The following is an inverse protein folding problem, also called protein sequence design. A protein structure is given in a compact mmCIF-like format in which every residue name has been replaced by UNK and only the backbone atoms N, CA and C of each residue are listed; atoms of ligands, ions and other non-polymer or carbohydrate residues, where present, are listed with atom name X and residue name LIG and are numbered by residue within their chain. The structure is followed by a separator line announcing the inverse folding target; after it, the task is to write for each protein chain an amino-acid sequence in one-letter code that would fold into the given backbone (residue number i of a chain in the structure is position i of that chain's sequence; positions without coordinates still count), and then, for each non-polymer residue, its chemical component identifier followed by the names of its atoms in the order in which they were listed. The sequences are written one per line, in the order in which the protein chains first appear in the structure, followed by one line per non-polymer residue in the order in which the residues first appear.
data_IF_854229900098
#
_entry.id   IF_854229900098
#
_cell.length_a   1.000
_cell.length_b   1.000
_cell.length_c   1.000
_cell.angle_alpha   90.00
_cell.angle_beta   90.00
_cell.angle_gamma   90.00
#
_symmetry.space_group_name_H-M   'P 1'
#
loop_
_entity.id
_entity.type
_entity.pdbx_description
1 polymer ?
#
# COMPACT_ATOMS: atom_id res chain seq x y z
N UNK A 1 15.15 21.12 70.12
CA UNK A 1 15.11 19.51 70.18
C UNK A 1 16.09 18.87 69.28
N UNK A 2 16.28 18.07 69.57
CA UNK A 2 18.11 17.47 68.79
C UNK A 2 17.55 17.08 67.42
N UNK A 3 18.17 17.41 66.26
CA UNK A 3 18.24 16.84 65.06
C UNK A 3 17.51 15.17 64.79
N UNK A 4 17.77 14.16 65.50
CA UNK A 4 17.58 13.25 65.64
C UNK A 4 15.63 12.82 65.98
N UNK A 5 15.64 13.67 66.78
CA UNK A 5 14.10 13.84 67.07
C UNK A 5 13.12 14.24 66.06
N UNK A 6 13.90 15.03 65.67
CA UNK A 6 12.71 15.68 64.19
C UNK A 6 13.27 14.39 63.53
N UNK A 7 14.33 13.90 62.82
CA UNK A 7 14.28 12.50 61.89
C UNK A 7 13.89 11.30 62.41
N UNK A 8 13.85 10.96 63.27
CA UNK A 8 12.26 10.16 64.16
C UNK A 8 11.18 10.98 63.80
N UNK A 9 10.66 11.46 64.13
CA UNK A 9 9.48 11.88 63.78
C UNK A 9 8.67 12.16 62.42
N UNK A 10 9.53 12.32 61.28
CA UNK A 10 9.30 12.41 60.03
C UNK A 10 9.33 11.40 59.53
N UNK A 11 10.06 10.31 60.09
CA UNK A 11 10.34 8.74 59.60
C UNK A 11 8.72 7.86 60.04
N UNK A 12 8.26 8.05 61.38
CA UNK A 12 7.33 7.93 61.84
C UNK A 12 6.26 8.47 60.90
N UNK A 13 5.89 9.81 61.15
CA UNK A 13 4.74 10.23 60.39
C UNK A 13 4.76 9.71 58.54
N UNK A 14 5.66 9.84 58.25
CA UNK A 14 5.81 9.22 56.46
C UNK A 14 5.45 7.49 56.25
N UNK A 15 6.02 6.87 57.38
CA UNK A 15 5.38 5.40 57.41
C UNK A 15 4.39 5.26 58.06
N UNK A 16 3.51 5.83 58.92
CA UNK A 16 2.16 5.99 59.01
C UNK A 16 1.46 6.40 58.06
N UNK A 17 1.74 7.63 57.04
CA UNK A 17 0.44 7.85 56.28
C UNK A 17 0.53 6.59 55.01
N UNK A 18 2.06 6.54 54.78
CA UNK A 18 2.25 5.09 53.70
C UNK A 18 1.54 3.90 54.29
N UNK A 19 1.17 3.65 55.22
CA UNK A 19 0.29 2.34 55.58
C UNK A 19 -1.10 2.64 55.75
N UNK A 20 -1.15 4.08 55.94
CA UNK A 20 -3.05 4.16 55.88
C UNK A 20 -3.81 4.15 54.38
N UNK A 21 -2.63 5.03 53.39
CA UNK A 21 -2.88 4.75 52.18
C UNK A 21 -2.87 3.84 51.24
N UNK A 22 -1.93 2.18 51.99
CA UNK A 22 -2.00 1.87 50.89
C UNK A 22 -2.93 0.48 51.58
N UNK A 23 -3.17 0.91 53.20
CA UNK A 23 -4.28 -0.31 53.71
C UNK A 23 -5.80 0.14 52.84
N UNK A 24 -5.93 1.31 52.61
CA UNK A 24 -7.01 2.03 51.59
C UNK A 24 -7.01 1.73 50.68
N UNK A 25 -5.48 1.85 49.62
CA UNK A 25 -5.78 1.33 48.51
C UNK A 25 -5.89 -0.16 48.33
N UNK A 26 -5.70 -0.94 49.11
CA UNK A 26 -5.76 -2.38 49.35
C UNK A 26 -7.20 -2.53 49.52
N UNK A 27 -7.79 -1.94 50.24
CA UNK A 27 -9.20 -2.20 50.41
C UNK A 27 -10.28 -1.70 49.42
N UNK A 28 -10.11 -0.78 48.39
CA UNK A 28 -10.21 -0.11 47.36
C UNK A 28 -10.21 -1.32 46.57
N UNK A 29 -9.00 -1.58 46.41
CA UNK A 29 -8.67 -3.12 44.66
C UNK A 29 -9.36 -4.00 45.18
N UNK A 30 -9.81 -4.33 46.33
CA UNK A 30 -10.85 -5.43 46.93
C UNK A 30 -11.98 -5.55 46.63
N UNK A 31 -12.42 -4.12 46.56
CA UNK A 31 -13.58 -3.84 46.41
C UNK A 31 -14.18 -3.26 45.00
N UNK A 32 -12.94 -2.91 44.20
CA UNK A 32 -13.05 -2.57 43.10
C UNK A 32 -12.53 -3.54 41.71
N UNK A 33 -11.62 -4.25 41.87
CA UNK A 33 -11.40 -5.42 41.06
C UNK A 33 -12.51 -6.46 40.59
N UNK A 34 -12.13 -5.72 39.12
CA UNK A 34 -13.04 -6.83 38.10
C UNK A 34 -12.50 -8.26 38.02
N UNK A 35 -12.94 -9.05 38.16
CA UNK A 35 -12.38 -10.33 37.66
C UNK A 35 -12.51 -10.31 36.24
N UNK A 36 -11.14 -10.52 35.78
CA UNK A 36 -11.39 -10.39 34.39
C UNK A 36 -11.17 -11.66 34.32
N UNK A 37 -12.34 -12.18 33.32
CA UNK A 37 -12.24 -13.87 32.42
C UNK A 37 -10.75 -14.26 32.20
N UNK A 38 -10.45 -15.32 32.62
CA UNK A 38 -8.67 -16.06 31.94
C UNK A 38 -8.51 -16.44 30.55
N UNK A 39 -9.94 -16.42 29.92
CA UNK A 39 -9.65 -16.52 28.95
C UNK A 39 -9.51 -15.38 27.66
N UNK A 40 -9.28 -14.41 28.32
CA UNK A 40 -9.36 -12.85 27.38
C UNK A 40 -7.39 -12.96 27.40
N UNK A 41 -6.45 -13.27 28.44
CA UNK A 41 -5.57 -12.96 28.23
C UNK A 41 -5.00 -14.37 27.48
N UNK A 42 -5.58 -15.38 27.98
CA UNK A 42 -5.61 -16.55 26.63
C UNK A 42 -5.44 -16.31 25.00
N UNK A 43 -6.62 -15.70 24.69
CA UNK A 43 -6.52 -14.87 23.77
C UNK A 43 -5.78 -14.05 23.06
N UNK A 44 -5.49 -12.75 24.39
CA UNK A 44 -4.90 -12.08 23.84
C UNK A 44 -3.43 -12.34 23.50
N UNK A 45 -2.87 -13.59 24.19
CA UNK A 45 -1.46 -13.92 23.84
C UNK A 45 -1.34 -14.50 22.53
N UNK A 46 -2.26 -15.21 21.90
CA UNK A 46 -2.61 -15.75 20.28
C UNK A 46 -2.36 -14.87 19.51
N UNK A 47 -2.65 -13.29 20.02
CA UNK A 47 -2.74 -12.68 18.82
C UNK A 47 -1.57 -11.88 18.86
N UNK A 48 -1.32 -11.49 17.84
CA UNK A 48 0.21 -10.81 16.76
C UNK A 48 0.59 -9.83 17.59
N UNK A 49 -0.06 -9.02 18.93
CA UNK A 49 0.25 -7.77 19.68
C UNK A 49 0.76 -6.64 19.15
N UNK A 50 -0.01 -6.68 17.42
CA UNK A 50 0.92 -5.59 15.97
C UNK A 50 -0.02 -4.23 16.84
N UNK A 51 -0.78 -4.09 17.68
CA UNK A 51 -1.93 -3.05 18.06
C UNK A 51 -2.46 -2.20 17.28
N UNK A 52 -2.49 -2.88 15.96
CA UNK A 52 -2.88 -2.27 14.44
C UNK A 52 -4.22 -1.66 14.34
N UNK A 53 -5.21 -2.30 15.31
CA UNK A 53 -6.25 -1.52 14.92
C UNK A 53 -7.35 -2.13 13.91
N UNK A 54 -6.99 -3.19 12.59
CA UNK A 54 -7.29 -3.34 11.50
C UNK A 54 -8.69 -4.43 11.99
N UNK A 55 -8.44 -4.57 12.90
CA UNK A 55 -9.91 -5.58 13.28
C UNK A 55 -11.18 -4.27 14.15
N UNK A 56 -10.67 -3.26 13.96
CA UNK A 56 -11.89 -2.32 14.25
C UNK A 56 -11.51 -1.82 15.94
N UNK A 57 -11.10 -2.42 16.56
CA UNK A 57 -10.87 -2.80 18.11
C UNK A 57 -9.50 -1.85 18.78
N UNK A 58 -9.17 -1.14 19.54
CA UNK A 58 -8.23 -0.04 20.28
C UNK A 58 -7.01 -0.73 19.78
N UNK A 59 -7.13 -2.29 20.53
CA UNK A 59 -5.67 -2.99 20.76
C UNK A 59 -6.42 -4.26 20.42
N UNK A 60 -5.04 -5.43 20.32
CA UNK A 60 -5.35 -6.14 20.71
C UNK A 60 -6.21 -6.97 21.91
N UNK A 61 -6.21 -6.34 22.98
CA UNK A 61 -6.79 -6.68 24.35
C UNK A 61 -8.03 -6.15 24.29
N UNK A 62 -8.21 -4.84 23.69
CA UNK A 62 -10.17 -4.96 23.23
C UNK A 62 -10.32 -5.63 22.45
N UNK A 63 -10.15 -6.30 21.71
CA UNK A 63 -10.59 -7.53 20.82
C UNK A 63 -10.86 -8.43 21.64
N UNK A 64 -9.72 -8.90 22.38
CA UNK A 64 -9.92 -9.94 22.88
C UNK A 64 -10.78 -10.10 23.74
N UNK A 65 -10.91 -8.73 24.55
CA UNK A 65 -11.99 -8.86 25.87
C UNK A 65 -13.31 -8.75 24.97
N UNK A 66 -13.27 -8.05 24.06
CA UNK A 66 -14.79 -8.02 22.72
C UNK A 66 -15.06 -9.82 22.32
N UNK A 67 -14.47 -10.38 21.58
CA UNK A 67 -14.78 -11.53 21.39
C UNK A 67 -14.99 -12.79 22.56
N UNK A 68 -14.42 -12.72 23.26
CA UNK A 68 -14.54 -13.57 24.46
C UNK A 68 -16.07 -12.98 25.17
N UNK A 69 -16.45 -11.79 25.59
CA UNK A 69 -17.14 -11.12 26.06
C UNK A 69 -18.59 -11.02 25.50
N UNK A 70 -18.34 -11.05 24.00
CA UNK A 70 -19.92 -10.89 23.17
C UNK A 70 -19.66 -11.98 21.99
N UNK A 71 -21.14 -12.86 22.05
CA UNK A 71 -21.13 -13.98 21.15
C UNK A 71 -21.30 -13.49 19.31
N UNK A 72 -21.34 -12.40 19.18
CA UNK A 72 -21.42 -11.81 18.03
C UNK A 72 -20.78 -11.33 17.28
N UNK A 73 -19.29 -11.36 18.10
CA UNK A 73 -18.03 -10.66 17.74
C UNK A 73 -17.22 -11.93 17.24
N UNK A 74 -16.79 -12.18 16.23
CA UNK A 74 -16.56 -12.89 14.76
C UNK A 74 -15.07 -12.89 15.77
N UNK A 75 -14.39 -14.86 15.29
CA UNK A 75 -12.56 -14.86 15.90
C UNK A 75 -11.84 -14.58 14.96
N UNK A 76 -12.40 -14.13 13.53
CA UNK A 76 -11.36 -13.94 12.23
C UNK A 76 -11.23 -12.55 12.66
N UNK A 77 -11.46 -11.60 12.94
CA UNK A 77 -11.26 -9.99 12.85
C UNK A 77 -9.98 -10.07 13.13
N UNK A 78 -8.95 -10.15 13.46
CA UNK A 78 -7.86 -10.20 13.67
C UNK A 78 -6.58 -10.66 11.87
N UNK A 79 -6.94 -9.59 11.07
CA UNK A 79 -6.39 -10.04 9.50
C UNK A 79 -4.67 -9.97 9.73
N UNK A 80 -3.80 -9.70 10.80
CA UNK A 80 -2.33 -9.63 10.94
C UNK A 80 -2.51 -11.16 11.30
N UNK A 81 -3.13 -11.67 12.15
CA UNK A 81 -3.19 -13.59 12.36
C UNK A 81 -3.67 -14.56 11.57
N UNK A 82 -4.32 -14.07 10.43
CA UNK A 82 -4.59 -15.09 9.32
C UNK A 82 -5.41 -15.83 10.01
N UNK A 83 -5.36 -17.09 9.39
CA UNK A 83 -6.37 -18.18 9.59
C UNK A 83 -5.95 -18.56 10.59
N UNK A 84 -4.68 -18.78 11.22
CA UNK A 84 -4.09 -19.29 11.92
C UNK A 84 -4.42 -19.13 13.48
N UNK A 85 -4.65 -17.51 13.55
CA UNK A 85 -5.31 -17.05 15.06
C UNK A 85 -6.26 -16.93 14.66
N UNK A 86 -7.42 -16.98 13.77
CA UNK A 86 -8.61 -17.23 13.62
C UNK A 86 -9.31 -18.58 14.39
N UNK A 87 -8.53 -19.62 13.69
CA UNK A 87 -8.99 -21.10 14.23
C UNK A 87 -8.72 -21.13 15.37
N UNK A 88 -7.57 -20.86 16.49
CA UNK A 88 -7.02 -20.25 17.84
C UNK A 88 -8.21 -20.02 18.58
N UNK A 89 -8.54 -18.66 18.09
CA UNK A 89 -9.45 -17.51 18.70
C UNK A 89 -10.80 -18.10 18.69
N UNK A 90 -11.22 -19.45 17.54
CA UNK A 90 -12.33 -19.79 17.81
C UNK A 90 -12.37 -21.02 18.57
N UNK A 91 -11.38 -21.91 18.67
CA UNK A 91 -11.22 -23.02 19.59
C UNK A 91 -11.21 -22.55 21.23
N UNK A 92 -10.45 -21.43 20.99
CA UNK A 92 -10.84 -20.97 22.81
C UNK A 92 -12.14 -20.81 23.10
N UNK A 93 -12.82 -19.68 22.10
CA UNK A 93 -14.12 -19.30 22.36
C UNK A 93 -15.09 -19.73 22.50
N UNK A 94 -15.44 -21.23 21.38
CA UNK A 94 -16.17 -21.93 21.11
C UNK A 94 -17.08 -21.69 19.72
N UNK A 95 -16.59 -20.81 19.05
CA UNK A 95 -17.04 -20.40 17.95
C UNK A 95 -16.31 -20.73 16.56
N UNK A 96 -17.11 -20.45 15.55
CA UNK A 96 -16.71 -20.76 14.02
C UNK A 96 -16.23 -19.48 13.15
N UNK A 97 -14.91 -19.82 12.95
CA UNK A 97 -14.01 -18.53 12.12
C UNK A 97 -14.40 -18.82 10.93
N UNK A 98 -15.39 -17.65 10.13
CA UNK A 98 -14.79 -17.63 8.80
C UNK A 98 -13.30 -17.66 7.77
N UNK A 99 -14.17 -18.00 7.11
CA UNK A 99 -12.82 -17.66 5.95
C UNK A 99 -12.17 -16.14 6.03
N UNK A 100 -11.06 -16.48 5.77
CA UNK A 100 -10.12 -15.25 5.52
C UNK A 100 -9.29 -14.62 4.40
N UNK A 101 -10.30 -13.77 3.62
CA UNK A 101 -9.17 -13.32 2.21
C UNK A 101 -7.96 -12.57 2.49
N UNK A 102 -6.76 -13.23 2.49
CA UNK A 102 -5.35 -13.07 2.46
C UNK A 102 -5.61 -11.65 1.02
N UNK A 103 -4.47 -10.29 2.35
CA UNK A 103 -4.47 -9.17 1.63
C UNK A 103 -3.12 -8.84 1.59
N UNK A 104 -2.56 -7.83 0.99
CA UNK A 104 -1.46 -6.95 0.87
C UNK A 104 -1.28 -6.12 0.14
N UNK A 105 -0.80 -5.05 0.72
CA UNK A 105 -0.48 -3.35 0.33
C UNK A 105 0.06 -3.40 -0.93
N UNK A 106 -0.33 -2.58 -1.77
CA UNK A 106 0.13 -1.67 -2.94
C UNK A 106 0.04 -0.63 -3.04
N UNK A 107 1.55 -0.28 -3.81
CA UNK A 107 1.84 0.77 -4.05
C UNK A 107 1.15 1.77 -5.60
N UNK A 108 0.03 2.67 -5.51
CA UNK A 108 -0.36 2.87 -6.52
C UNK A 108 0.26 4.32 -7.31
N UNK A 109 1.75 4.45 -6.91
CA UNK A 109 2.14 5.52 -7.92
C UNK A 109 3.65 5.23 -8.24
N UNK A 110 3.66 5.36 -8.97
CA UNK A 110 5.24 5.18 -10.14
C UNK A 110 6.30 6.45 -10.23
N UNK A 111 5.20 7.78 -10.04
CA UNK A 111 5.87 9.02 -9.95
C UNK A 111 6.61 9.54 -9.17
N UNK A 112 8.13 9.22 -9.14
CA UNK A 112 9.23 9.40 -9.20
C UNK A 112 9.59 10.74 -9.56
N UNK A 113 10.64 11.46 -8.64
CA UNK A 113 10.89 12.98 -8.89
C UNK A 113 11.23 13.09 -10.19
N UNK A 114 11.86 12.11 -10.77
CA UNK A 114 12.23 12.20 -12.70
C UNK A 114 10.97 11.97 -13.42
N UNK A 115 9.81 11.79 -13.11
CA UNK A 115 8.66 11.06 -13.80
C UNK A 115 7.60 12.21 -13.69
N UNK A 116 7.62 12.44 -12.72
CA UNK A 116 6.62 13.70 -12.27
C UNK A 116 7.09 14.93 -12.02
N UNK A 117 6.50 16.09 -12.04
CA UNK A 117 6.96 17.25 -12.14
C UNK A 117 6.89 17.83 -10.91
N UNK A 118 7.72 18.77 -10.13
CA UNK A 118 6.99 19.08 -8.94
C UNK A 118 6.72 21.02 -8.80
N UNK A 119 6.20 21.40 -8.36
CA UNK A 119 5.39 22.89 -7.93
C UNK A 119 6.43 23.43 -7.26
N UNK A 120 7.33 23.35 -6.30
CA UNK A 120 7.76 24.12 -5.41
C UNK A 120 8.71 22.61 -4.71
N UNK A 121 9.96 23.53 -4.18
CA UNK A 121 10.58 22.55 -3.25
C UNK A 121 10.27 22.76 -1.37
N UNK A 122 10.01 21.44 -0.91
CA UNK A 122 9.19 21.41 0.21
C UNK A 122 10.19 21.52 1.35
N UNK A 123 10.59 22.43 2.25
CA UNK A 123 11.42 22.13 3.77
C UNK A 123 10.71 22.24 4.68
N UNK A 124 9.37 21.88 4.68
CA UNK A 124 8.46 21.58 6.23
C UNK A 124 8.89 20.36 6.71
N UNK A 125 8.20 19.71 7.61
CA UNK A 125 8.46 18.37 8.23
C UNK A 125 8.00 17.69 7.83
N UNK A 126 9.28 16.66 7.42
CA UNK A 126 9.10 15.41 6.10
C UNK A 126 8.38 14.46 6.52
N UNK A 127 7.12 14.96 6.97
CA UNK A 127 5.57 13.99 7.00
C UNK A 127 4.50 14.20 5.88
N UNK A 128 4.07 13.39 5.62
CA UNK A 128 3.26 12.62 4.03
C UNK A 128 2.04 13.81 4.60
N UNK A 129 1.27 13.84 5.46
CA UNK A 129 0.29 14.46 6.26
C UNK A 129 0.29 16.28 6.66
N UNK A 130 1.47 15.93 6.74
CA UNK A 130 1.93 17.96 7.04
C UNK A 130 1.78 18.55 5.82
N UNK A 131 2.97 17.76 5.00
CA UNK A 131 3.24 18.60 3.13
C UNK A 131 1.72 17.96 2.64
N UNK A 132 0.44 17.84 2.93
CA UNK A 132 -0.49 17.67 2.22
C UNK A 132 -1.05 18.63 2.45
N UNK A 133 -1.10 19.50 3.66
CA UNK A 133 -1.89 21.12 4.06
C UNK A 133 -0.99 21.61 3.19
N UNK A 134 0.13 21.78 2.54
CA UNK A 134 0.69 23.00 1.95
C UNK A 134 0.54 22.93 0.57
N UNK A 135 -0.89 23.33 -0.21
CA UNK A 135 -1.02 23.33 -1.25
C UNK A 135 -0.70 22.02 -2.12
N UNK A 136 -1.74 20.49 -1.32
CA UNK A 136 -1.95 19.28 -1.63
C UNK A 136 -0.20 18.65 -2.06
N UNK A 137 0.69 19.24 -1.34
CA UNK A 137 2.09 18.70 -1.35
C UNK A 137 3.15 19.56 -2.65
N UNK A 138 4.29 19.22 -2.63
CA UNK A 138 5.47 19.65 -3.63
C UNK A 138 5.04 18.97 -5.19
N UNK A 139 4.32 17.87 -5.19
CA UNK A 139 4.49 17.35 -6.45
C UNK A 139 3.15 18.06 -7.43
N UNK A 140 3.02 18.12 -8.65
CA UNK A 140 2.30 19.12 -9.50
C UNK A 140 1.17 18.42 -9.79
N UNK A 141 1.24 16.58 -9.61
CA UNK A 141 0.37 15.49 -9.74
C UNK A 141 -0.61 15.80 -8.05
N UNK A 142 -1.90 15.95 -8.18
CA UNK A 142 -2.61 15.86 -7.16
C UNK A 142 -2.70 14.78 -6.15
N UNK A 143 -2.78 14.02 -6.91
CA UNK A 143 -3.33 12.23 -6.48
C UNK A 143 -1.36 11.66 -6.42
N UNK A 144 -0.72 12.29 -6.49
CA UNK A 144 0.68 11.35 -6.81
C UNK A 144 1.36 11.11 -5.40
N UNK A 145 1.95 10.38 -5.03
CA UNK A 145 2.75 9.99 -3.87
C UNK A 145 4.16 11.24 -3.52
N UNK A 146 3.96 11.65 -1.84
CA UNK A 146 4.48 12.91 -1.74
C UNK A 146 6.11 12.20 -1.05
N UNK A 147 6.02 11.12 -0.88
CA UNK A 147 7.41 9.95 -0.62
C UNK A 147 8.42 10.44 0.42
N UNK A 148 7.35 11.21 1.97
CA UNK A 148 7.77 11.60 2.83
C UNK A 148 8.45 10.22 4.17
N UNK A 149 7.39 9.17 3.53
CA UNK A 149 7.24 8.10 4.21
C UNK A 149 6.32 7.67 5.34
N UNK A 150 5.89 8.40 5.86
CA UNK A 150 4.63 8.20 6.63
C UNK A 150 4.10 6.99 7.39
N UNK A 151 3.86 6.31 5.95
CA UNK A 151 3.34 4.94 5.60
C UNK A 151 4.49 3.84 5.80
N UNK A 152 5.37 4.14 5.51
CA UNK A 152 6.30 2.93 6.63
C UNK A 152 6.98 3.56 7.93
N UNK A 153 7.12 4.45 8.36
CA UNK A 153 7.05 4.62 9.42
C UNK A 153 5.86 4.06 10.71
N UNK A 154 4.24 3.78 9.91
CA UNK A 154 3.44 3.62 10.83
C UNK A 154 3.32 1.70 10.61
N UNK A 155 4.19 1.04 10.07
CA UNK A 155 3.40 0.05 9.74
C UNK A 155 4.36 -0.78 11.02
N UNK A 156 3.90 -1.95 11.74
CA UNK A 156 4.25 -2.37 12.49
C UNK A 156 4.79 -3.50 12.75
N UNK A 157 5.05 -4.01 11.49
CA UNK A 157 5.70 -5.36 10.80
C UNK A 157 6.77 -4.98 10.00
N UNK A 158 7.02 -3.80 9.62
CA UNK A 158 8.40 -3.74 9.27
C UNK A 158 8.34 -4.34 7.26
N UNK A 159 6.91 -3.77 7.07
CA UNK A 159 7.07 -4.52 5.61
C UNK A 159 6.95 -3.29 4.47
N UNK A 160 6.98 -2.13 4.81
CA UNK A 160 7.09 -1.17 4.50
C UNK A 160 8.59 0.08 4.63
N UNK A 161 9.12 0.09 3.47
CA UNK A 161 10.42 1.26 3.44
C UNK A 161 10.44 2.05 2.19
N UNK A 162 11.22 3.03 2.42
CA UNK A 162 11.43 4.02 1.60
C UNK A 162 12.27 3.45 0.48
N UNK A 163 12.30 3.22 -0.87
CA UNK A 163 13.25 3.22 -1.74
C UNK A 163 13.77 4.16 -2.45
N UNK A 164 15.17 4.16 -3.35
CA UNK A 164 16.05 5.02 -3.65
C UNK A 164 15.20 5.80 -4.54
N UNK A 165 13.84 6.03 -5.02
CA UNK A 165 13.12 6.50 -6.10
C UNK A 165 12.15 7.26 -5.39
N UNK A 166 12.30 7.53 -3.98
CA UNK A 166 11.51 8.00 -3.03
C UNK A 166 10.10 7.46 -3.00
N UNK A 167 9.60 6.74 -3.36
CA UNK A 167 8.45 5.99 -3.52
C UNK A 167 8.57 5.07 -2.31
N UNK A 168 7.68 4.48 -1.89
CA UNK A 168 7.44 2.89 -0.57
C UNK A 168 7.59 2.10 -1.74
N UNK A 169 8.10 0.89 -1.04
CA UNK A 169 8.08 -0.34 -1.32
C UNK A 169 7.82 -1.24 -0.23
N UNK A 170 6.48 -2.01 -0.46
CA UNK A 170 6.24 -3.26 -0.27
C UNK A 170 6.87 -4.62 0.33
N UNK A 171 7.20 -5.31 1.22
CA UNK A 171 7.77 -6.29 0.99
C UNK A 171 6.47 -7.37 1.42
N UNK A 172 6.29 -8.00 0.56
CA UNK A 172 4.77 -9.11 0.42
C UNK A 172 4.92 -10.05 1.22
N UNK A 173 6.01 -10.55 1.89
CA UNK A 173 6.44 -11.57 2.67
C UNK A 173 5.78 -11.52 4.32
N UNK A 174 6.19 -9.90 4.61
CA UNK A 174 6.02 -9.19 5.85
C UNK A 174 4.50 -8.53 6.26
N UNK A 175 4.28 -8.31 4.69
CA UNK A 175 2.62 -7.95 5.02
C UNK A 175 1.66 -8.58 5.06
N UNK A 176 1.08 -8.05 6.27
CA UNK A 176 -0.36 -8.72 7.00
C UNK A 176 -1.52 -8.36 6.32
N UNK A 177 -1.67 -7.34 5.53
CA UNK A 177 -2.51 -6.29 5.43
C UNK A 177 -3.66 -5.55 6.37
N UNK A 178 -2.14 -5.14 7.32
CA UNK A 178 -3.61 -4.69 8.22
C UNK A 178 -4.22 -3.17 7.83
N UNK A 179 -3.85 -2.70 6.50
CA UNK A 179 -4.47 -1.11 6.10
C UNK A 179 -4.07 -0.06 6.56
N UNK A 180 -3.13 0.12 7.70
CA UNK A 180 -2.60 1.44 8.96
C UNK A 180 -2.25 1.55 7.55
N UNK A 181 -1.44 1.71 6.31
CA UNK A 181 -0.49 2.38 5.39
C UNK A 181 -1.32 2.96 4.45
N UNK A 182 -2.67 2.36 4.63
CA UNK A 182 -3.62 2.79 3.68
C UNK A 182 -4.76 4.22 4.16
N UNK A 183 -4.82 3.61 5.41
CA UNK A 183 -5.42 4.91 6.46
C UNK A 183 -4.88 6.21 6.82
N UNK A 184 -3.80 5.80 6.85
CA UNK A 184 -2.67 7.48 7.31
C UNK A 184 -2.17 8.00 6.01
N UNK A 185 -2.62 7.59 4.43
CA UNK A 185 -1.95 8.40 3.19
C UNK A 185 -3.14 9.22 2.96
N UNK A 186 -2.58 10.76 2.77
CA UNK A 186 -3.37 11.21 2.85
C UNK A 186 -3.80 11.88 1.06
N UNK A 187 -2.90 10.83 0.35
CA UNK A 187 -2.90 10.59 -1.16
C UNK A 187 -3.93 9.64 -1.80
N UNK A 188 -4.24 8.31 -0.58
CA UNK A 188 -5.01 7.50 -0.65
C UNK A 188 -4.08 7.02 -2.05
N UNK A 189 -2.64 6.63 -1.87
CA UNK A 189 -1.97 5.96 -2.52
C UNK A 189 -1.43 4.34 -2.34
N UNK A 190 -2.11 3.83 -1.10
CA UNK A 190 -1.76 2.60 -0.47
C UNK A 190 -3.49 1.91 -1.02
N UNK A 191 -3.06 0.86 -1.30
CA UNK A 191 -4.49 -0.10 -1.77
C UNK A 191 -4.25 -1.52 -0.80
N UNK A 192 -4.93 -1.83 -0.71
CA UNK A 192 -5.55 -3.75 -0.62
C UNK A 192 -5.60 -4.63 -1.42
N UNK A 193 -4.63 -5.09 -1.40
CA UNK A 193 -5.12 -5.94 -2.63
C UNK A 193 -4.58 -7.80 -2.49
N UNK A 194 -5.68 -8.84 -3.02
CA UNK A 194 -5.06 -10.12 -2.99
C UNK A 194 -3.36 -10.24 -3.01
N UNK A 195 -3.06 -11.37 -2.70
CA UNK A 195 -1.66 -11.34 -2.91
C UNK A 195 -1.77 -12.17 -4.40
N UNK A 196 -0.36 -12.26 -4.93
CA UNK A 196 -0.42 -13.03 -6.43
C UNK A 196 -0.90 -12.44 -7.74
N UNK A 197 -1.64 -10.79 -7.57
CA UNK A 197 -2.27 -10.22 -8.40
C UNK A 197 -1.22 -10.04 -9.37
N UNK A 198 -1.24 -10.32 -10.85
CA UNK A 198 -0.47 -10.45 -11.78
C UNK A 198 -0.19 -9.25 -12.68
N UNK A 199 -1.06 -8.42 -12.32
CA UNK A 199 -1.33 -6.48 -12.98
C UNK A 199 -1.58 -5.59 -11.93
N UNK A 200 -1.11 -4.66 -12.07
CA UNK A 200 -2.09 -3.53 -11.02
C UNK A 200 -1.87 -2.36 -12.08
N UNK A 201 -2.90 -1.50 -11.92
CA UNK A 201 -2.38 -0.13 -12.41
C UNK A 201 -1.83 0.93 -11.09
N UNK A 202 -0.43 0.88 -11.13
CA UNK A 202 -0.04 1.83 -10.17
C UNK A 202 0.03 3.19 -10.73
N UNK A 203 -1.05 4.29 -10.70
CA UNK A 203 -1.40 5.56 -10.93
C UNK A 203 -2.69 5.38 -10.25
N UNK A 204 -2.90 6.62 -9.71
CA UNK A 204 -4.23 6.81 -8.75
C UNK A 204 -4.78 8.04 -9.40
N UNK A 205 -4.14 9.02 -10.36
CA UNK A 205 -4.57 10.58 -11.21
C UNK A 205 -5.74 10.16 -11.15
N UNK A 206 -7.20 11.17 -11.13
CA UNK A 206 -8.65 11.08 -11.40
C UNK A 206 -8.37 12.18 -12.71
N UNK A 207 -7.46 12.94 -13.19
CA UNK A 207 -7.28 14.16 -13.66
C UNK A 207 -7.33 13.28 -15.68
N UNK A 208 -8.22 14.51 -16.41
CA UNK A 208 -8.41 13.71 -17.68
C UNK A 208 -6.55 13.33 -18.19
N UNK A 209 -6.32 12.48 -19.47
CA UNK A 209 -5.42 11.64 -19.47
C UNK A 209 -4.54 12.91 -20.17
N UNK A 210 -4.84 13.90 -20.78
CA UNK A 210 -3.81 15.22 -21.49
C UNK A 210 -3.46 15.65 -20.37
N UNK A 211 -4.50 16.09 -19.22
CA UNK A 211 -3.90 16.92 -17.95
C UNK A 211 -2.69 15.47 -17.31
N UNK A 212 -3.62 15.03 -16.71
CA UNK A 212 -2.05 13.62 -16.18
C UNK A 212 -0.97 13.63 -16.97
N UNK A 213 -0.84 13.73 -17.81
CA UNK A 213 0.48 13.49 -19.17
C UNK A 213 1.31 14.98 -18.87
N UNK A 214 0.97 15.71 -18.41
CA UNK A 214 1.66 17.46 -18.40
C UNK A 214 2.02 17.35 -16.99
N UNK A 215 1.78 16.60 -15.92
CA UNK A 215 2.65 16.51 -14.97
C UNK A 215 3.32 15.28 -14.24
N UNK A 216 2.40 14.19 -14.62
CA UNK A 216 3.40 12.96 -14.75
C UNK A 216 4.00 12.09 -16.32
N UNK A 217 4.57 11.84 -16.71
CA UNK A 217 4.92 11.31 -17.84
C UNK A 217 4.44 9.59 -17.67
N UNK A 218 4.07 8.81 -16.68
CA UNK A 218 4.07 7.45 -16.28
C UNK A 218 2.32 7.28 -15.79
N UNK A 219 1.82 8.71 -15.89
CA UNK A 219 0.31 8.81 -15.72
C UNK A 219 -0.60 7.45 -16.41
N UNK A 220 -1.37 7.30 -15.56
CA UNK A 220 -2.63 6.75 -16.74
C UNK A 220 -3.24 7.78 -17.62
N UNK A 221 -3.36 7.69 -19.16
CA UNK A 221 -4.29 8.78 -19.63
C UNK A 221 -5.61 8.06 -20.18
N UNK A 222 -5.81 6.96 -19.04
CA UNK A 222 -7.36 6.52 -19.14
C UNK A 222 -7.97 6.17 -20.77
N UNK A 223 -6.44 5.56 -21.37
CA UNK A 223 -6.96 5.44 -23.54
C UNK A 223 -7.71 4.20 -23.27
N UNK A 224 -7.85 3.67 -22.09
CA UNK A 224 -8.85 2.07 -22.64
C UNK A 224 -7.94 1.24 -23.60
N UNK A 225 -6.91 1.06 -23.79
CA UNK A 225 -5.98 -0.13 -24.26
C UNK A 225 -5.79 -1.16 -23.53
N UNK A 226 -5.60 -0.82 -22.35
CA UNK A 226 -5.47 -2.11 -21.02
C UNK A 226 -6.85 -2.83 -21.00
N UNK A 227 -7.96 -2.06 -21.28
CA UNK A 227 -9.36 -2.83 -21.35
C UNK A 227 -9.86 -3.71 -22.96
N UNK A 228 -9.32 -2.79 -23.81
CA UNK A 228 -9.59 -3.69 -25.25
C UNK A 228 -8.14 -4.80 -25.48
N UNK A 229 -7.05 -5.08 -24.70
CA UNK A 229 -6.86 -6.07 -25.03
C UNK A 229 -6.58 -7.22 -23.55
N UNK A 230 -7.60 -6.97 -22.43
CA UNK A 230 -7.45 -8.01 -21.67
C UNK A 230 -9.08 -8.88 -22.06
N UNK A 231 -8.83 -9.89 -22.02
CA UNK A 231 -9.93 -11.69 -22.26
C UNK A 231 -11.20 -11.43 -21.80
N UNK A 232 -10.53 -11.37 -20.39
CA UNK A 232 -11.50 -11.37 -19.35
C UNK A 232 -11.78 -10.53 -18.55
N UNK A 233 -12.45 -8.88 -19.46
CA UNK A 233 -12.99 -7.98 -19.23
C UNK A 233 -12.88 -7.51 -17.68
N UNK A 234 -11.28 -8.00 -16.77
CA UNK A 234 -11.12 -7.80 -15.73
C UNK A 234 -10.30 -6.19 -15.41
N UNK A 235 -10.38 -5.61 -16.45
CA UNK A 235 -9.89 -4.13 -16.28
C UNK A 235 -11.29 -3.57 -17.06
N UNK A 236 -11.51 -2.11 -16.07
CA UNK A 236 -12.51 -1.04 -16.06
C UNK A 236 -12.19 0.01 -15.99
N UNK A 237 -12.54 1.23 -16.83
CA UNK A 237 -12.60 2.71 -17.24
C UNK A 237 -12.98 3.43 -15.93
N UNK A 238 -12.76 4.26 -14.63
CA UNK A 238 -13.82 4.49 -13.83
C UNK A 238 -13.20 6.18 -13.60
N UNK A 239 -13.73 7.08 -13.55
CA UNK A 239 -13.18 8.43 -13.26
C UNK A 239 -11.28 8.85 -13.56
N UNK A 240 -11.53 8.57 -15.14
CA UNK A 240 -10.29 8.81 -15.75
C UNK A 240 -9.09 7.90 -15.33
N UNK A 241 -9.45 6.90 -15.26
CA UNK A 241 -8.45 5.79 -14.34
C UNK A 241 -8.74 4.38 -14.76
N UNK A 242 -7.73 3.56 -15.25
CA UNK A 242 -8.35 2.29 -14.99
C UNK A 242 -7.46 1.29 -14.03
N UNK A 243 -8.87 0.71 -13.43
CA UNK A 243 -9.00 -0.20 -12.38
C UNK A 243 -8.99 -1.46 -12.77
N UNK A 244 -7.93 -2.29 -12.11
CA UNK A 244 -8.34 -3.95 -12.19
C UNK A 244 -9.09 -4.47 -11.60
N UNK A 245 -9.63 -5.44 -11.36
CA UNK A 245 -10.08 -6.56 -10.62
C UNK A 245 -9.25 -7.65 -10.85
N UNK A 246 -8.46 -7.48 -9.30
CA UNK A 246 -7.15 -8.75 -8.82
C UNK A 246 -7.73 -10.25 -8.84
N UNK A 247 -9.17 -10.21 -8.63
CA UNK A 247 -9.71 -11.49 -8.78
C UNK A 247 -10.12 -12.42 -9.81
N UNK A 248 -10.37 -11.64 -10.50
CA UNK A 248 -10.61 -12.09 -12.17
C UNK A 248 -9.40 -12.28 -12.72
N UNK A 249 -8.43 -11.73 -12.34
CA UNK A 249 -7.20 -11.36 -13.16
C UNK A 249 -6.04 -12.26 -12.55
N UNK A 250 -6.14 -13.00 -11.25
CA UNK A 250 -5.54 -14.33 -10.77
C UNK A 250 -6.35 -15.03 -10.75
N UNK A 251 -7.62 -15.84 -11.47
CA UNK A 251 -8.16 -16.66 -11.76
C UNK A 251 -8.37 -17.01 -12.87
N UNK A 252 -8.14 -16.04 -13.83
CA UNK A 252 -8.27 -16.53 -15.48
C UNK A 252 -6.88 -15.58 -16.02
N UNK A 253 -6.07 -15.15 -15.77
CA UNK A 253 -5.24 -14.62 -16.56
C UNK A 253 -4.01 -15.10 -16.44
N UNK A 254 -3.24 -15.45 -17.56
CA UNK A 254 -2.15 -16.41 -17.34
C UNK A 254 -1.30 -15.71 -18.05
N UNK A 255 -0.91 -14.62 -19.14
CA UNK A 255 -0.48 -14.03 -20.01
C UNK A 255 -0.33 -12.58 -19.94
N UNK A 256 -0.80 -11.85 -19.01
CA UNK A 256 -0.70 -10.75 -19.22
C UNK A 256 -0.74 -9.54 -20.06
N UNK A 257 -1.55 -9.96 -21.31
CA UNK A 257 -1.58 -9.06 -22.34
C UNK A 257 -1.67 -7.97 -22.59
N UNK A 258 -2.26 -7.03 -21.35
CA UNK A 258 -2.56 -5.80 -21.58
C UNK A 258 -1.23 -5.12 -20.77
N UNK A 259 0.10 -5.63 -20.49
CA UNK A 259 1.05 -4.59 -19.88
C UNK A 259 1.61 -4.39 -21.00
N UNK A 260 2.11 -5.22 -22.10
CA UNK A 260 2.71 -4.04 -23.63
C UNK A 260 1.72 -3.03 -24.42
N UNK A 261 0.87 -3.32 -23.92
CA UNK A 261 0.16 -2.48 -24.70
C UNK A 261 -0.12 -1.13 -23.73
N UNK A 262 0.15 -0.78 -22.82
CA UNK A 262 0.05 0.46 -22.06
C UNK A 262 1.49 1.79 -22.56
N UNK A 263 0.80 2.89 -23.00
CA UNK A 263 1.53 3.37 -23.79
C UNK A 263 2.42 4.24 -22.95
N UNK A 264 2.04 4.52 -21.48
CA UNK A 264 2.81 5.27 -20.23
C UNK A 264 2.97 4.70 -19.25
N UNK A 265 3.34 3.25 -19.42
CA UNK A 265 3.64 2.21 -18.32
C UNK A 265 2.89 2.18 -17.10
N UNK A 266 1.81 3.06 -17.27
CA UNK A 266 1.09 3.48 -16.10
C UNK A 266 0.40 1.79 -15.38
N UNK A 267 0.50 0.77 -16.49
CA UNK A 267 0.26 -0.90 -16.00
C UNK A 267 1.32 -1.12 -15.69
N UNK A 268 1.61 -2.27 -14.58
CA UNK A 268 3.17 -2.93 -14.14
C UNK A 268 2.38 -4.44 -13.81
N UNK A 269 3.49 -5.41 -14.29
CA UNK A 269 3.35 -6.77 -13.71
C UNK A 269 4.13 -6.45 -12.47
N UNK A 270 3.21 -7.32 -11.18
CA UNK A 270 3.49 -7.49 -9.99
C UNK A 270 3.84 -8.94 -10.03
N UNK A 271 3.87 -9.92 -10.40
CA UNK A 271 5.04 -10.74 -10.23
C UNK A 271 5.83 -10.87 -11.34
N UNK A 272 7.03 -12.07 -10.98
CA UNK A 272 8.34 -12.01 -11.89
C UNK A 272 8.10 -12.44 -13.50
N UNK A 273 7.51 -12.85 -13.72
CA UNK A 273 6.53 -13.55 -14.80
C UNK A 273 6.25 -12.55 -15.50
N UNK A 274 4.91 -11.70 -15.31
CA UNK A 274 4.54 -10.60 -15.98
C UNK A 274 5.72 -9.58 -16.39
N UNK A 275 6.58 -9.34 -15.25
CA UNK A 275 7.81 -8.70 -15.57
C UNK A 275 8.20 -9.08 -16.24
N UNK A 276 8.98 -10.23 -17.07
CA UNK A 276 9.53 -10.77 -17.86
C UNK A 276 9.12 -10.85 -18.90
N UNK A 277 7.85 -11.46 -19.25
CA UNK A 277 6.83 -10.44 -19.91
C UNK A 277 6.84 -9.81 -20.65
N UNK A 278 6.75 -8.55 -19.76
CA UNK A 278 6.91 -7.24 -20.56
C UNK A 278 7.90 -6.54 -20.88
N UNK A 279 9.07 -6.87 -20.16
CA UNK A 279 10.46 -6.98 -20.82
C UNK A 279 11.14 -7.80 -22.31
N UNK A 280 10.30 -8.49 -22.35
CA UNK A 280 10.72 -9.40 -24.06
C UNK A 280 9.45 -8.63 -24.78
N UNK A 281 8.32 -8.55 -24.65
CA UNK A 281 7.77 -7.40 -25.38
C UNK A 281 8.24 -6.29 -25.56
N UNK A 282 8.77 -5.35 -25.17
CA UNK A 282 9.27 -4.18 -25.23
C UNK A 282 10.61 -4.04 -25.97
N UNK A 283 11.52 -5.35 -25.67
CA UNK A 283 12.38 -5.42 -26.82
C UNK A 283 12.53 -5.93 -28.12
N UNK A 284 11.56 -6.70 -28.23
CA UNK A 284 10.24 -7.12 -29.17
C UNK A 284 9.93 -6.12 -30.22
N UNK A 285 9.29 -5.25 -29.88
CA UNK A 285 9.02 -3.86 -30.01
C UNK A 285 10.01 -3.21 -30.76
N UNK A 286 10.81 -2.89 -29.64
CA UNK A 286 12.11 -1.82 -30.05
C UNK A 286 13.05 -2.28 -31.27
N UNK A 287 13.13 -3.60 -31.33
CA UNK A 287 13.90 -4.28 -32.42
C UNK A 287 12.68 -3.88 -33.83
N UNK A 288 11.48 -4.70 -33.98
CA UNK A 288 10.48 -4.10 -35.01
C UNK A 288 10.52 -3.14 -35.49
N UNK A 289 10.76 -1.60 -34.70
CA UNK A 289 10.81 -0.48 -35.15
C UNK A 289 12.14 -0.02 -35.51
N UNK A 290 13.43 -0.56 -34.96
CA UNK A 290 14.34 -0.21 -35.87
C UNK A 290 14.92 -1.21 -37.12
N UNK A 291 14.07 -2.09 -37.24
CA UNK A 291 14.12 -2.74 -38.59
C UNK A 291 13.24 -2.22 -39.78
N UNK A 292 11.72 -1.72 -38.93
CA UNK A 292 11.35 -1.14 -40.07
C UNK A 292 11.88 0.62 -40.18
N UNK A 293 12.47 1.28 -39.59
CA UNK A 293 13.41 2.43 -39.48
C UNK A 293 14.56 2.30 -40.39
N UNK A 294 15.13 0.99 -40.76
CA UNK A 294 15.83 0.40 -41.78
C UNK A 294 15.48 0.38 -42.99
N UNK A 295 14.76 -0.78 -42.93
CA UNK A 295 13.93 -0.88 -44.31
C UNK A 295 13.23 0.67 -45.10
N UNK A 296 12.65 1.26 -43.77
CA UNK A 296 12.09 3.04 -44.71
C UNK A 296 13.68 3.56 -45.30
N UNK A 297 14.74 3.31 -44.63
CA UNK A 297 15.96 4.28 -45.08
C UNK A 297 16.71 3.78 -45.94
N UNK A 298 16.67 2.46 -46.57
CA UNK A 298 16.89 1.29 -47.73
C UNK A 298 15.77 2.24 -48.92
N UNK A 299 14.58 1.92 -48.71
CA UNK A 299 13.29 2.03 -49.50
C UNK A 299 13.48 4.07 -50.32
N UNK A 300 13.87 4.74 -49.31
CA UNK A 300 14.60 6.42 -49.70
C UNK A 300 15.28 6.35 -50.29
N UNK A 301 16.94 5.90 -49.91
CA UNK A 301 17.62 5.62 -50.99
C UNK A 301 17.60 4.87 -52.34
N UNK A 302 16.82 3.64 -52.38
CA UNK A 302 16.43 3.11 -53.60
C UNK A 302 15.51 4.07 -54.21
N UNK A 303 14.61 4.90 -54.13
CA UNK A 303 14.20 5.80 -54.73
C UNK A 303 15.08 6.92 -55.47
N UNK A 304 15.56 7.41 -54.26
CA UNK A 304 16.92 8.92 -55.03
C UNK A 304 17.20 8.24 -56.13
N UNK A 305 17.86 6.87 -55.77
CA UNK A 305 18.82 6.20 -56.98
C UNK A 305 18.37 6.04 -58.38
N UNK A 306 16.58 6.07 -58.19
CA UNK A 306 15.82 5.48 -59.12
C UNK A 306 15.44 6.47 -59.68
N UNK A 307 15.48 7.80 -58.78
CA UNK A 307 15.20 9.11 -59.68
C UNK A 307 16.12 9.97 -60.44
N UNK A 308 17.61 9.58 -59.65
CA UNK A 308 18.52 10.03 -60.10
C UNK A 308 18.97 9.16 -61.39
N UNK A 309 18.84 8.61 -61.88
CA UNK A 309 18.86 6.90 -63.43
C UNK A 309 17.95 7.75 -64.37
N UNK A 310 16.31 8.59 -63.82
CA UNK A 310 15.98 8.59 -64.81
C UNK A 310 16.36 9.96 -66.33
N UNK A 311 16.03 9.43 -67.76
CA UNK A 311 17.04 10.45 -68.64
C UNK A 311 16.09 11.48 -68.72
N UNK A 312 16.80 12.54 -68.53
CA UNK A 312 16.38 13.81 -68.87
C UNK A 312 16.18 14.15 -70.65
N UNK A 313 14.88 14.31 -70.04
CA UNK A 313 13.76 14.28 -72.19
C UNK A 313 14.54 15.54 -72.16
N UNK A 314 15.65 15.54 -73.33
CA UNK A 314 15.81 17.00 -73.90
C UNK A 314 14.85 17.34 -74.92
N UNK A 315 14.05 18.41 -74.32
CA UNK A 315 13.40 19.21 -75.61
C UNK A 315 13.77 19.40 -76.43
N UNK A 316 13.30 19.08 -77.64
CA UNK A 316 13.63 20.39 -78.97
C UNK A 316 12.25 20.73 -79.20
#
# INVERSE_FOLDING_TARGET
MSTLNIAIAVVVVMTGVGLVFGLVLALVNKKFAMEVNPLIHLVEDILPKGQCGACGYAGCQAYAEAVVGNPDVPPNLCIPGKKIVADQVAALTGKVAPEIEPRIAQVRCQGSPDKAKQKFVYEGVQDCIAASQVQGGQKACQYGCLGFGTCANICPFDALHMGPNGLPVVDEKKCTGCGKCEQVCPKNIMRMVPPGSHVGVLCNSKDKGADARKVCSIACISCGLCKKNCPYDAIVIENNLAVVDSKICIEKCSNATCLPKCPTDAIAGLIPEALAQKAAAKEAAAAAQKAAKEAALKAAEAKKAAEAAAPKETDK
#
